data_IF_102355039157
#
_entry.id   IF_102355039157
#
_cell.length_a   1.000
_cell.length_b   1.000
_cell.length_c   1.000
_cell.angle_alpha   90.00
_cell.angle_beta   90.00
_cell.angle_gamma   90.00
#
_symmetry.space_group_name_H-M   'P 1'
#
loop_
_entity.id
_entity.type
_entity.pdbx_description
1 polymer ?
#
# COMPACT_ATOMS: atom_id res chain seq x y z
N UNK A 1 -76.98 24.61 -39.16
CA UNK A 1 -75.00 24.47 -40.08
C UNK A 1 -74.75 25.08 -38.97
N UNK A 2 -73.91 24.79 -38.75
CA UNK A 2 -73.01 24.90 -37.57
C UNK A 2 -71.23 25.94 -37.60
N UNK A 3 -71.80 26.67 -36.18
CA UNK A 3 -70.84 27.47 -35.68
C UNK A 3 -69.36 27.08 -35.24
N UNK A 4 -68.37 27.05 -35.32
CA UNK A 4 -67.41 27.15 -34.83
C UNK A 4 -67.16 27.15 -33.39
N UNK A 5 -66.34 26.00 -32.56
CA UNK A 5 -65.92 26.39 -31.43
C UNK A 5 -64.36 26.08 -31.77
N UNK A 6 -63.72 27.20 -31.56
CA UNK A 6 -62.04 27.26 -31.62
C UNK A 6 -61.75 27.35 -30.06
N UNK A 7 -61.16 25.71 -30.10
CA UNK A 7 -60.17 25.14 -28.58
C UNK A 7 -59.43 25.78 -28.45
N UNK A 8 -58.84 26.96 -27.84
CA UNK A 8 -57.99 27.94 -27.46
C UNK A 8 -57.64 27.27 -26.17
N UNK A 9 -56.47 26.48 -25.94
CA UNK A 9 -56.21 25.82 -24.16
C UNK A 9 -54.58 26.42 -24.39
N UNK A 10 -54.87 27.54 -23.22
CA UNK A 10 -54.08 28.55 -22.97
C UNK A 10 -52.90 27.69 -22.00
N UNK A 11 -51.85 27.89 -22.27
CA UNK A 11 -50.44 27.73 -21.51
C UNK A 11 -50.38 26.61 -19.79
N UNK A 12 -49.75 25.76 -20.03
CA UNK A 12 -48.46 25.67 -19.00
C UNK A 12 -48.63 26.24 -17.78
N UNK A 13 -49.02 26.15 -16.66
CA UNK A 13 -48.27 26.35 -15.25
C UNK A 13 -48.19 25.31 -14.50
N UNK A 14 -47.43 24.03 -14.38
CA UNK A 14 -46.93 23.61 -13.07
C UNK A 14 -45.48 24.00 -12.14
N UNK A 15 -46.20 24.72 -11.53
CA UNK A 15 -45.34 25.66 -10.50
C UNK A 15 -44.08 24.58 -9.38
N UNK A 16 -43.05 24.71 -10.19
CA UNK A 16 -41.66 23.97 -9.50
C UNK A 16 -41.65 23.98 -7.85
N UNK A 17 -42.05 23.94 -6.84
CA UNK A 17 -41.67 24.26 -5.50
C UNK A 17 -40.36 24.32 -5.16
N UNK A 18 -39.40 24.40 -5.79
CA UNK A 18 -38.41 24.55 -5.15
C UNK A 18 -38.03 24.69 -3.31
N UNK A 19 -38.04 23.93 -2.43
CA UNK A 19 -38.13 24.20 -1.46
C UNK A 19 -36.51 24.98 -1.13
N UNK A 20 -36.33 26.32 -0.49
CA UNK A 20 -35.33 27.04 -0.46
C UNK A 20 -34.30 26.44 0.96
N UNK A 21 -33.59 25.99 0.32
CA UNK A 21 -32.11 25.23 0.62
C UNK A 21 -31.88 26.59 1.78
N UNK A 22 -31.52 26.20 3.40
CA UNK A 22 -30.88 27.47 4.32
C UNK A 22 -29.32 27.06 3.58
N UNK A 23 -28.71 28.19 3.00
CA UNK A 23 -27.20 27.76 2.59
C UNK A 23 -26.23 27.94 3.78
N UNK A 24 -26.86 28.38 5.29
CA UNK A 24 -25.64 28.09 6.40
C UNK A 24 -26.07 27.04 6.85
N UNK A 25 -26.81 26.10 7.06
CA UNK A 25 -26.79 24.12 7.18
C UNK A 25 -25.67 23.60 6.23
N UNK A 26 -26.12 24.55 4.80
CA UNK A 26 -25.05 23.09 3.76
C UNK A 26 -23.75 23.70 4.27
N UNK A 27 -23.39 25.15 4.10
CA UNK A 27 -22.01 25.36 4.37
C UNK A 27 -21.17 24.37 5.58
N UNK A 28 -21.63 24.25 6.87
CA UNK A 28 -21.49 24.06 7.77
C UNK A 28 -21.55 22.26 7.63
N UNK A 29 -22.56 21.38 6.53
CA UNK A 29 -21.97 20.41 6.39
C UNK A 29 -21.15 20.30 5.37
N UNK A 30 -20.69 20.83 4.75
CA UNK A 30 -19.12 21.07 3.86
C UNK A 30 -18.19 21.13 4.72
N UNK A 31 -18.10 22.11 5.14
CA UNK A 31 -17.06 22.60 5.67
C UNK A 31 -16.31 20.72 7.35
N UNK A 32 -17.43 20.18 8.02
CA UNK A 32 -17.78 19.05 8.39
C UNK A 32 -17.18 17.62 7.68
N UNK A 33 -17.46 17.93 6.72
CA UNK A 33 -16.90 16.71 5.85
C UNK A 33 -15.20 16.72 5.18
N UNK A 34 -15.44 17.71 4.83
CA UNK A 34 -13.28 18.64 4.81
C UNK A 34 -12.71 18.56 5.47
N UNK A 35 -13.43 18.69 7.05
CA UNK A 35 -12.34 18.32 8.53
C UNK A 35 -11.85 16.39 8.34
N UNK A 36 -12.96 15.94 7.95
CA UNK A 36 -12.55 14.48 8.03
C UNK A 36 -11.94 13.71 6.97
N UNK A 37 -12.25 14.61 5.74
CA UNK A 37 -10.86 13.98 4.45
C UNK A 37 -9.75 14.59 4.87
N UNK A 38 -9.44 15.84 5.49
CA UNK A 38 -8.43 15.99 5.84
C UNK A 38 -7.81 15.22 6.90
N UNK A 39 -8.26 14.71 8.13
CA UNK A 39 -8.03 13.55 9.46
C UNK A 39 -7.44 12.28 8.67
N UNK A 40 -8.13 12.17 7.67
CA UNK A 40 -8.19 10.90 6.96
C UNK A 40 -6.78 10.80 6.09
N UNK A 41 -6.64 11.79 5.17
CA UNK A 41 -5.40 11.91 4.55
C UNK A 41 -3.97 12.08 5.02
N UNK A 42 -3.82 12.74 6.55
CA UNK A 42 -2.89 13.19 7.53
C UNK A 42 -2.81 11.72 7.94
N UNK A 43 -3.60 11.25 8.30
CA UNK A 43 -3.25 9.32 8.61
C UNK A 43 -2.97 8.59 8.01
N UNK A 44 -3.15 8.62 6.62
CA UNK A 44 -2.54 7.26 5.75
C UNK A 44 -1.09 8.11 5.54
N UNK A 45 -1.00 9.54 5.66
CA UNK A 45 0.36 9.45 5.40
C UNK A 45 1.88 9.04 6.47
N UNK A 46 1.24 9.25 7.52
CA UNK A 46 1.26 8.85 8.83
C UNK A 46 2.14 7.48 8.91
N UNK A 47 0.62 6.05 8.18
CA UNK A 47 1.27 5.05 8.26
C UNK A 47 2.81 4.73 7.35
N UNK A 48 3.41 5.42 6.79
CA UNK A 48 4.49 5.22 5.13
C UNK A 48 5.02 6.04 5.86
N UNK A 49 5.17 6.48 6.96
CA UNK A 49 6.84 7.14 8.11
C UNK A 49 6.63 6.32 8.86
N UNK A 50 6.42 4.78 9.72
CA UNK A 50 6.72 3.97 10.48
C UNK A 50 6.79 2.76 9.79
N UNK A 51 7.65 2.68 9.12
CA UNK A 51 8.93 1.46 9.21
C UNK A 51 9.47 1.38 10.22
N UNK A 52 9.37 0.94 11.60
CA UNK A 52 9.69 0.85 12.58
C UNK A 52 12.28 0.47 12.79
N UNK A 53 11.76 1.37 13.11
CA UNK A 53 13.18 1.73 13.85
C UNK A 53 14.74 0.89 13.56
N UNK A 54 15.18 1.40 12.19
CA UNK A 54 16.39 0.35 11.84
C UNK A 54 16.88 1.69 12.40
N UNK A 55 18.07 1.53 13.14
CA UNK A 55 19.14 2.32 14.05
C UNK A 55 20.05 2.41 12.72
N UNK A 56 19.79 2.15 11.52
CA UNK A 56 20.55 3.21 10.51
C UNK A 56 19.99 3.88 9.85
N UNK A 57 18.56 4.15 9.72
CA UNK A 57 17.68 5.06 8.81
C UNK A 57 17.09 5.79 9.83
N UNK A 58 17.64 5.98 10.97
CA UNK A 58 17.44 7.03 11.96
C UNK A 58 17.28 8.75 11.46
N UNK A 59 15.89 9.35 10.98
CA UNK A 59 15.68 10.48 10.76
C UNK A 59 15.83 10.12 8.94
N UNK A 60 15.77 9.62 8.40
CA UNK A 60 15.31 9.18 6.83
C UNK A 60 14.36 8.94 6.85
N UNK A 61 13.58 9.80 5.67
CA UNK A 61 12.14 9.53 5.25
C UNK A 61 12.50 8.75 3.70
N UNK A 62 11.04 8.18 2.92
CA UNK A 62 10.95 7.71 2.13
C UNK A 62 10.61 8.37 0.98
N UNK A 63 11.53 8.81 0.01
CA UNK A 63 11.29 9.67 -0.72
C UNK A 63 10.92 8.77 -2.62
N UNK A 64 11.62 8.21 -2.91
CA UNK A 64 11.09 7.41 -3.93
C UNK A 64 11.31 5.80 -3.52
N UNK A 65 10.12 5.14 -4.45
CA UNK A 65 10.04 3.74 -4.16
C UNK A 65 9.81 3.37 -6.06
N UNK A 66 10.50 2.37 -6.41
CA UNK A 66 10.58 1.89 -8.12
C UNK A 66 10.64 0.73 -7.65
N UNK A 67 9.40 -0.13 -8.50
CA UNK A 67 9.49 -1.34 -8.93
C UNK A 67 11.06 -1.92 -9.75
N UNK A 68 11.15 -2.63 -9.22
CA UNK A 68 12.76 -3.35 -10.16
C UNK A 68 12.55 -4.53 -11.02
N UNK A 69 11.59 -5.67 -9.85
CA UNK A 69 11.38 -6.93 -10.39
C UNK A 69 9.94 -7.22 -9.63
N UNK A 70 9.63 -8.31 -10.59
CA UNK A 70 8.42 -9.12 -10.22
C UNK A 70 8.84 -10.76 -10.44
N UNK A 71 8.57 -11.35 -9.40
CA UNK A 71 8.59 -12.84 -9.63
C UNK A 71 7.76 -13.64 -8.99
N UNK A 72 8.01 -15.00 -9.02
CA UNK A 72 6.86 -15.89 -8.70
C UNK A 72 8.16 -16.74 -7.25
N UNK A 73 7.40 -16.96 -6.28
CA UNK A 73 8.23 -17.66 -5.16
C UNK A 73 7.86 -18.75 -5.24
N UNK A 74 8.86 -19.83 -4.97
CA UNK A 74 9.16 -20.78 -5.08
C UNK A 74 8.36 -21.92 -3.91
N UNK A 75 7.76 -22.43 -3.86
CA UNK A 75 7.44 -23.26 -2.87
C UNK A 75 8.01 -24.10 -2.30
N UNK A 76 8.92 -24.26 -1.32
CA UNK A 76 9.51 -25.47 -0.80
C UNK A 76 8.96 -26.15 0.03
N UNK A 77 8.83 -27.51 0.54
CA UNK A 77 7.94 -28.46 1.05
C UNK A 77 6.75 -27.96 1.87
N UNK A 78 5.78 -27.20 0.82
CA UNK A 78 4.74 -26.30 1.02
C UNK A 78 5.02 -25.01 2.08
N UNK A 79 5.70 -24.72 2.17
CA UNK A 79 5.74 -23.20 2.26
C UNK A 79 6.69 -22.38 1.59
N UNK A 80 6.14 -21.08 1.49
CA UNK A 80 6.67 -19.72 0.75
C UNK A 80 7.72 -19.46 0.96
N UNK A 81 7.78 -19.32 2.47
CA UNK A 81 8.59 -18.03 3.57
C UNK A 81 9.08 -18.46 4.18
N UNK A 82 10.30 -18.65 4.43
CA UNK A 82 11.08 -19.48 5.81
C UNK A 82 10.94 -17.45 6.91
N UNK A 83 10.79 -17.97 8.04
CA UNK A 83 11.03 -16.96 9.12
C UNK A 83 11.74 -17.70 9.89
N UNK A 84 13.05 -16.80 10.72
CA UNK A 84 14.19 -17.09 11.41
C UNK A 84 14.71 -15.49 12.67
N UNK A 85 15.45 -16.20 13.09
CA UNK A 85 16.04 -15.09 13.96
C UNK A 85 17.76 -15.24 13.53
N UNK A 86 18.33 -14.49 13.34
CA UNK A 86 19.82 -14.25 13.38
C UNK A 86 20.28 -13.24 14.42
N UNK A 87 21.40 -13.46 15.25
CA UNK A 87 21.79 -12.76 16.07
C UNK A 87 21.00 -11.51 16.73
N UNK A 88 19.54 -12.01 17.17
CA UNK A 88 18.49 -11.67 17.77
C UNK A 88 17.86 -10.65 16.81
N UNK A 89 18.17 -10.60 15.40
CA UNK A 89 17.64 -9.77 14.61
C UNK A 89 16.24 -11.00 13.68
N UNK A 90 15.19 -10.78 13.73
CA UNK A 90 14.16 -11.37 12.44
C UNK A 90 14.54 -10.94 11.49
N UNK A 91 14.95 -12.26 10.60
CA UNK A 91 14.82 -12.69 8.66
C UNK A 91 13.95 -13.76 8.65
N UNK A 92 13.60 -12.85 7.01
CA UNK A 92 13.07 -13.85 6.22
C UNK A 92 13.91 -14.35 5.01
N UNK A 93 13.43 -15.69 4.67
CA UNK A 93 14.43 -16.63 3.68
C UNK A 93 13.14 -16.96 2.39
N UNK A 94 13.61 -16.59 1.35
CA UNK A 94 13.03 -17.01 0.65
C UNK A 94 13.70 -17.33 -0.87
N UNK A 95 13.22 -18.33 -1.82
CA UNK A 95 13.71 -18.49 -3.25
C UNK A 95 12.78 -18.05 -4.22
N UNK A 96 12.94 -17.55 -5.41
CA UNK A 96 12.05 -16.61 -5.97
C UNK A 96 12.39 -17.52 -7.55
N UNK A 97 11.32 -17.10 -9.08
CA UNK A 97 11.61 -18.01 -9.68
C UNK A 97 11.17 -16.88 -10.81
N UNK A 98 11.70 -16.51 -12.32
CA UNK A 98 11.64 -16.08 -13.16
C UNK A 98 12.13 -16.45 -14.38
N UNK A 99 11.07 -16.63 -15.41
CA UNK A 99 11.62 -17.37 -16.91
C UNK A 99 12.25 -19.01 -16.81
N UNK A 100 11.90 -19.95 -15.64
CA UNK A 100 12.02 -20.89 -14.96
C UNK A 100 13.40 -20.75 -14.38
N UNK A 101 13.65 -19.65 -13.99
CA UNK A 101 14.96 -19.30 -13.62
C UNK A 101 14.94 -19.26 -12.00
N UNK A 102 15.08 -20.50 -11.24
CA UNK A 102 15.11 -20.03 -9.86
C UNK A 102 16.38 -18.99 -9.25
N UNK A 103 16.49 -18.14 -8.23
CA UNK A 103 17.35 -17.61 -7.42
C UNK A 103 18.07 -18.68 -6.38
N UNK A 104 19.07 -18.29 -6.03
CA UNK A 104 19.73 -18.97 -4.72
C UNK A 104 18.00 -18.62 -3.38
N UNK A 105 18.80 -18.78 -2.04
CA UNK A 105 18.26 -18.39 -1.11
C UNK A 105 18.49 -16.63 -0.94
N UNK A 106 16.94 -16.43 -1.06
CA UNK A 106 17.25 -14.50 -0.60
C UNK A 106 16.86 -14.52 0.96
N UNK A 107 18.24 -13.66 2.02
CA UNK A 107 18.06 -13.54 3.09
C UNK A 107 17.53 -12.31 3.51
N UNK A 108 16.77 -11.77 4.02
CA UNK A 108 15.93 -10.46 4.42
C UNK A 108 15.93 -9.85 5.60
N UNK A 109 16.42 -9.20 6.00
CA UNK A 109 16.22 -8.40 7.25
C UNK A 109 14.14 -7.80 8.03
N UNK A 110 13.64 -8.27 8.67
CA UNK A 110 11.97 -8.10 8.54
C UNK A 110 12.01 -6.57 8.26
N UNK A 111 12.92 -5.82 8.37
CA UNK A 111 12.55 -4.17 8.05
C UNK A 111 12.35 -3.83 6.69
N UNK A 112 13.43 -4.63 6.00
CA UNK A 112 13.13 -4.60 4.32
C UNK A 112 12.08 -5.72 3.55
N UNK A 113 11.48 -6.25 4.18
CA UNK A 113 10.21 -7.26 3.78
C UNK A 113 8.60 -7.03 4.72
N UNK A 114 7.79 -6.59 3.41
CA UNK A 114 6.35 -6.28 3.86
C UNK A 114 5.52 -7.32 2.90
N UNK A 115 4.65 -8.27 4.09
CA UNK A 115 4.08 -9.02 3.89
C UNK A 115 2.36 -8.80 3.85
N UNK A 116 1.82 -9.13 2.84
CA UNK A 116 0.52 -9.03 2.13
C UNK A 116 -0.04 -10.55 2.21
N UNK A 117 -0.93 -11.04 2.93
CA UNK A 117 -1.84 -12.10 3.14
C UNK A 117 -2.74 -11.96 1.96
N UNK A 118 -3.03 -12.79 0.65
CA UNK A 118 -3.44 -12.71 -0.05
C UNK A 118 -4.26 -14.16 -0.49
N UNK A 119 -5.42 -14.10 -0.91
CA UNK A 119 -6.10 -15.38 -1.46
C UNK A 119 -5.95 -15.56 -2.61
N UNK A 120 -6.96 -16.79 -3.68
CA UNK A 120 -7.20 -16.86 -5.07
C UNK A 120 -8.61 -16.03 -5.51
N UNK A 121 -8.76 -15.36 -4.58
CA UNK A 121 -10.51 -15.00 -4.94
C UNK A 121 -10.61 -13.70 -5.95
N UNK A 122 -9.50 -12.78 -5.49
CA UNK A 122 -9.24 -11.61 -6.35
C UNK A 122 -8.64 -10.59 -6.31
N UNK A 123 -7.77 -10.54 -6.41
CA UNK A 123 -5.98 -9.54 -6.22
C UNK A 123 -5.52 -9.48 -7.32
N UNK A 124 -5.15 -8.48 -7.68
CA UNK A 124 -3.85 -7.94 -8.33
C UNK A 124 -2.92 -8.34 -8.26
N UNK A 125 -2.09 -9.09 -7.36
CA UNK A 125 -1.65 -9.84 -6.82
C UNK A 125 -1.68 -11.02 -6.59
N UNK A 126 -1.37 -12.16 -7.44
CA UNK A 126 -1.47 -13.75 -6.28
C UNK A 126 -0.76 -14.12 -5.34
N UNK A 127 -0.87 -14.80 -4.56
CA UNK A 127 -0.82 -15.73 -3.72
C UNK A 127 0.65 -16.32 -4.67
N UNK A 128 1.71 -16.25 -3.86
CA UNK A 128 3.19 -16.62 -4.46
C UNK A 128 4.01 -15.63 -5.53
N UNK A 129 3.73 -14.55 -4.89
CA UNK A 129 4.39 -13.62 -5.69
C UNK A 129 4.73 -12.79 -5.10
N UNK A 130 6.67 -12.28 -5.45
CA UNK A 130 7.42 -11.53 -4.80
C UNK A 130 7.56 -10.24 -5.49
N UNK A 131 7.65 -8.97 -5.39
CA UNK A 131 7.97 -7.82 -5.88
C UNK A 131 9.15 -7.30 -5.46
N UNK A 132 10.59 -6.52 -5.90
CA UNK A 132 11.49 -6.03 -5.30
C UNK A 132 11.19 -4.56 -5.70
N UNK A 133 11.10 -3.45 -4.64
CA UNK A 133 11.49 -2.24 -5.09
C UNK A 133 12.90 -1.90 -4.86
N UNK A 134 13.52 -0.73 -5.50
CA UNK A 134 14.55 0.09 -5.12
C UNK A 134 13.72 1.29 -4.25
N UNK A 135 14.23 1.69 -2.76
CA UNK A 135 13.87 2.55 -1.87
C UNK A 135 14.89 3.29 -1.76
N UNK A 136 14.73 4.78 -2.29
CA UNK A 136 15.92 5.66 -1.90
C UNK A 136 15.07 6.45 -0.67
N UNK A 137 15.80 6.52 0.80
CA UNK A 137 15.92 6.45 1.90
C UNK A 137 16.45 7.78 2.36
N UNK A 138 16.39 9.58 2.34
CA UNK A 138 16.76 10.23 2.58
C UNK A 138 17.03 11.08 3.37
N UNK A 139 17.52 11.75 4.05
CA UNK A 139 17.74 12.15 5.62
C UNK A 139 18.57 13.93 5.23
N UNK A 140 17.13 14.48 5.57
CA UNK A 140 17.49 16.05 5.38
C UNK A 140 18.11 17.31 6.91
N UNK A 141 17.84 18.09 6.40
CA UNK A 141 19.18 18.94 7.91
C UNK A 141 17.21 19.45 8.29
N UNK A 142 17.66 20.73 9.08
CA UNK A 142 17.03 21.36 10.00
C UNK A 142 16.29 22.41 8.88
N UNK A 143 16.92 23.18 7.78
CA UNK A 143 16.62 23.81 6.52
C UNK A 143 15.83 23.01 5.78
N UNK A 144 15.85 21.79 5.52
CA UNK A 144 15.37 20.42 4.87
C UNK A 144 16.13 20.22 3.37
N UNK A 145 17.67 20.59 3.57
CA UNK A 145 18.54 20.30 2.70
C UNK A 145 18.74 18.56 2.67
N UNK A 146 18.62 18.30 1.67
CA UNK A 146 19.04 16.65 1.64
C UNK A 146 20.43 16.31 2.05
N UNK A 147 21.08 16.07 2.87
CA UNK A 147 21.94 15.72 3.62
C UNK A 147 22.79 14.27 2.95
N UNK A 148 22.42 13.12 2.87
CA UNK A 148 22.13 11.35 2.85
C UNK A 148 21.22 11.17 2.25
N UNK A 149 21.48 10.58 1.18
CA UNK A 149 20.72 9.05 0.33
C UNK A 149 21.21 8.29 0.64
N UNK A 150 20.06 7.09 0.77
CA UNK A 150 20.81 5.61 0.85
C UNK A 150 19.53 4.68 0.41
N UNK A 151 20.15 4.10 -1.00
CA UNK A 151 18.93 3.03 -1.42
C UNK A 151 18.91 1.46 -0.69
N UNK A 152 18.13 0.85 -0.66
CA UNK A 152 17.79 -0.42 -0.33
C UNK A 152 17.16 -1.01 -0.91
N UNK A 153 16.87 -2.04 -1.40
CA UNK A 153 16.50 -2.98 -1.75
C UNK A 153 14.46 -3.73 -0.61
N UNK A 154 13.68 -2.78 -1.15
CA UNK A 154 12.63 -3.67 -0.16
C UNK A 154 11.70 -4.77 -0.94
N UNK A 155 11.31 -5.26 -0.24
CA UNK A 155 10.31 -6.58 -0.79
C UNK A 155 8.86 -6.59 -0.15
N UNK A 156 7.71 -6.89 -1.02
CA UNK A 156 6.53 -7.15 -0.93
C UNK A 156 6.12 -8.40 -1.33
N UNK A 157 5.85 -9.55 -0.18
CA UNK A 157 5.89 -10.46 -0.52
C UNK A 157 4.12 -11.16 -0.42
N UNK A 158 3.54 -11.66 -1.01
CA UNK A 158 2.30 -11.92 -1.31
C UNK A 158 2.08 -13.45 -1.17
N UNK A 159 1.70 -13.89 0.15
CA UNK A 159 1.15 -15.21 0.28
C UNK A 159 -0.27 -15.46 0.84
N UNK A 160 -0.21 -16.89 0.99
CA UNK A 160 -1.67 -17.11 2.00
C UNK A 160 -1.55 -17.07 3.09
N UNK A 161 -2.35 -17.24 3.95
CA UNK A 161 -2.23 -17.65 5.56
C UNK A 161 -1.35 -18.50 5.85
N UNK A 162 -0.69 -18.53 6.94
CA UNK A 162 -0.07 -19.29 7.47
C UNK A 162 0.83 -20.14 6.67
N UNK A 163 1.31 -19.91 5.75
CA UNK A 163 2.57 -19.91 4.54
C UNK A 163 3.61 -19.97 5.15
N UNK A 164 4.13 -19.17 6.32
CA UNK A 164 5.08 -18.83 6.63
C UNK A 164 5.69 -20.24 7.76
N UNK A 165 6.95 -20.70 7.34
CA UNK A 165 7.86 -21.21 8.28
C UNK A 165 8.48 -20.93 9.10
N UNK A 166 8.75 -21.30 10.53
CA UNK A 166 9.29 -20.97 11.53
C UNK A 166 10.52 -21.68 11.42
N UNK A 167 11.72 -21.32 11.19
CA UNK A 167 12.75 -21.86 10.94
C UNK A 167 13.78 -21.79 12.01
N UNK A 168 13.20 -21.23 13.25
CA UNK A 168 14.45 -21.00 14.40
C UNK A 168 15.21 -19.97 14.62
N UNK A 169 16.39 -20.50 15.50
CA UNK A 169 17.28 -19.60 14.97
C UNK A 169 18.46 -19.82 13.72
N UNK A 170 18.82 -19.25 13.20
CA UNK A 170 19.62 -19.46 11.92
C UNK A 170 21.24 -19.40 12.36
N UNK A 171 22.16 -19.93 11.97
CA UNK A 171 23.63 -19.93 11.48
C UNK A 171 24.20 -19.61 10.35
N UNK A 172 25.16 -18.99 10.62
CA UNK A 172 25.89 -18.35 9.34
C UNK A 172 26.42 -19.61 9.38
N UNK A 173 26.87 -20.39 8.13
CA UNK A 173 28.02 -20.90 8.12
C UNK A 173 29.56 -20.32 7.60
N UNK A 174 30.03 -20.41 8.79
CA UNK A 174 31.34 -20.18 8.86
C UNK A 174 32.11 -21.08 8.04
N UNK A 175 32.87 -20.41 6.60
CA UNK A 175 33.52 -20.45 5.67
C UNK A 175 35.09 -20.10 5.81
#
# INVERSE_FOLDING_TARGET
MSKKNEITSTKLYQQNNKKPINKRKVIKVIVCILAILVMIGIYDQRKDSQRKDDKNLVGYTVQKEELVDSCNLVNVDGFYLGKGTLDGQTHYIFQAEKNNQKSNNIDVIDKQVDIYYVDYSNTLDKPGTVKAYATDYVKKDKNGNVVRTQQRYCYKVYIPQNSIKNCGELTTSDE
#
